data_IF_400444034726
#
_entry.id   IF_400444034726
#
_cell.length_a   1.000
_cell.length_b   1.000
_cell.length_c   1.000
_cell.angle_alpha   90.00
_cell.angle_beta   90.00
_cell.angle_gamma   90.00
#
_symmetry.space_group_name_H-M   'P 1'
#
loop_
_entity.id
_entity.type
_entity.pdbx_description
1 polymer ?
#
# COMPACT_ATOMS: atom_id res chain seq x y z
N UNK A 1 -88.21 -28.68 -44.76
CA UNK A 1 -86.85 -27.94 -45.03
C UNK A 1 -86.27 -27.21 -43.95
N UNK A 2 -85.56 -27.39 -43.09
CA UNK A 2 -84.32 -26.69 -42.22
C UNK A 2 -83.52 -27.89 -41.66
N UNK A 3 -82.47 -28.55 -42.07
CA UNK A 3 -80.93 -29.48 -41.24
C UNK A 3 -80.42 -28.52 -40.20
N UNK A 4 -80.44 -28.68 -38.94
CA UNK A 4 -79.49 -28.53 -38.21
C UNK A 4 -77.96 -29.23 -38.17
N UNK A 5 -77.16 -29.40 -38.41
CA UNK A 5 -75.76 -29.73 -38.08
C UNK A 5 -75.26 -29.48 -36.87
N UNK A 6 -75.56 -30.55 -35.91
CA UNK A 6 -74.46 -30.76 -34.66
C UNK A 6 -73.02 -30.52 -34.94
N UNK A 7 -72.71 -29.66 -34.18
CA UNK A 7 -70.91 -29.30 -34.46
C UNK A 7 -70.43 -30.02 -33.25
N UNK A 8 -69.50 -31.36 -33.34
CA UNK A 8 -68.95 -31.69 -32.51
C UNK A 8 -67.84 -31.11 -32.38
N UNK A 9 -67.99 -30.45 -30.65
CA UNK A 9 -66.41 -29.87 -30.60
C UNK A 9 -65.33 -30.99 -30.48
N UNK A 10 -64.56 -31.26 -31.23
CA UNK A 10 -63.65 -32.10 -30.34
C UNK A 10 -62.35 -31.46 -29.67
N UNK A 11 -62.13 -31.95 -28.27
CA UNK A 11 -61.72 -31.40 -27.15
C UNK A 11 -60.28 -32.21 -27.20
N UNK A 12 -59.17 -31.46 -27.90
CA UNK A 12 -57.57 -31.82 -27.81
C UNK A 12 -57.52 -31.93 -26.97
N UNK A 13 -57.20 -33.03 -25.84
CA UNK A 13 -56.14 -33.21 -24.46
C UNK A 13 -54.93 -33.28 -25.10
N UNK A 14 -54.60 -32.00 -23.62
CA UNK A 14 -53.11 -31.76 -23.82
C UNK A 14 -52.36 -33.44 -23.99
N UNK A 15 -51.36 -33.60 -24.20
CA UNK A 15 -50.68 -35.29 -24.10
C UNK A 15 -49.42 -34.50 -23.00
N UNK A 16 -50.07 -35.10 -22.08
CA UNK A 16 -48.96 -35.21 -20.96
C UNK A 16 -47.14 -35.64 -21.79
N UNK A 17 -46.63 -35.18 -22.15
CA UNK A 17 -45.77 -34.62 -23.09
C UNK A 17 -44.18 -35.49 -21.68
N UNK A 18 -44.11 -36.71 -21.85
CA UNK A 18 -43.09 -36.73 -20.58
C UNK A 18 -41.36 -36.44 -21.15
N UNK A 19 -40.61 -36.37 -20.46
CA UNK A 19 -39.26 -36.26 -20.77
C UNK A 19 -38.23 -37.29 -21.29
N UNK A 20 -37.88 -37.44 -22.44
CA UNK A 20 -37.05 -38.66 -22.80
C UNK A 20 -35.75 -38.72 -22.01
N UNK A 21 -35.27 -40.19 -21.22
CA UNK A 21 -34.17 -40.14 -20.71
C UNK A 21 -32.66 -38.98 -21.58
N UNK A 22 -32.44 -38.95 -22.54
CA UNK A 22 -31.95 -38.21 -23.92
C UNK A 22 -31.86 -37.06 -23.61
N UNK A 23 -33.33 -36.24 -23.40
CA UNK A 23 -32.84 -34.74 -23.15
C UNK A 23 -32.77 -34.33 -21.47
N UNK A 24 -32.78 -35.23 -20.47
CA UNK A 24 -32.22 -35.19 -19.15
C UNK A 24 -30.94 -35.03 -19.16
N UNK A 25 -30.16 -36.25 -20.15
CA UNK A 25 -28.83 -36.31 -20.00
C UNK A 25 -28.19 -34.70 -20.65
N UNK A 26 -28.71 -34.31 -21.61
CA UNK A 26 -27.94 -33.69 -22.86
C UNK A 26 -28.45 -32.20 -21.82
N UNK A 27 -29.52 -32.51 -20.82
CA UNK A 27 -29.92 -30.59 -20.19
C UNK A 27 -28.94 -30.84 -19.14
N UNK A 28 -28.43 -31.98 -18.49
CA UNK A 28 -27.29 -32.12 -17.55
C UNK A 28 -26.09 -31.85 -17.83
N UNK A 29 -25.75 -32.20 -18.80
CA UNK A 29 -24.57 -31.94 -19.35
C UNK A 29 -24.04 -30.80 -19.77
N UNK A 30 -25.08 -29.87 -20.30
CA UNK A 30 -25.31 -28.74 -20.43
C UNK A 30 -25.49 -27.62 -19.43
N UNK A 31 -25.96 -27.86 -18.55
CA UNK A 31 -26.23 -27.22 -17.25
C UNK A 31 -25.10 -27.11 -16.27
N UNK A 32 -24.19 -28.80 -16.19
CA UNK A 32 -23.05 -28.58 -15.62
C UNK A 32 -21.57 -28.26 -15.89
N UNK A 33 -22.35 -28.04 -17.54
CA UNK A 33 -21.06 -27.26 -18.73
C UNK A 33 -20.79 -25.71 -17.89
N UNK A 34 -22.20 -24.88 -18.17
CA UNK A 34 -22.43 -23.66 -17.82
C UNK A 34 -22.27 -23.55 -16.30
N UNK A 35 -22.80 -24.02 -15.49
CA UNK A 35 -22.04 -23.63 -13.87
C UNK A 35 -20.27 -24.15 -13.90
N UNK A 36 -19.82 -24.83 -14.51
CA UNK A 36 -18.27 -25.28 -14.33
C UNK A 36 -17.52 -24.19 -15.06
N UNK A 37 -18.35 -23.59 -15.87
CA UNK A 37 -17.84 -22.72 -16.70
C UNK A 37 -17.80 -21.45 -16.18
N UNK A 38 -19.40 -20.92 -15.79
CA UNK A 38 -18.92 -19.26 -15.25
C UNK A 38 -18.26 -19.50 -13.23
N UNK A 39 -18.46 -20.76 -12.69
CA UNK A 39 -17.84 -20.97 -11.47
C UNK A 39 -15.68 -21.06 -11.68
N UNK A 40 -15.70 -21.73 -12.91
CA UNK A 40 -14.19 -21.50 -13.46
C UNK A 40 -13.62 -20.15 -13.47
N UNK A 41 -14.67 -18.90 -14.01
CA UNK A 41 -14.05 -17.35 -14.07
C UNK A 41 -14.21 -16.79 -12.49
N UNK A 42 -15.24 -17.07 -11.98
CA UNK A 42 -14.95 -16.48 -10.04
C UNK A 42 -13.71 -16.42 -9.92
N UNK A 43 -12.73 -16.69 -9.67
CA UNK A 43 -11.78 -16.34 -8.88
C UNK A 43 -10.87 -14.96 -9.74
N UNK A 44 -10.62 -15.62 -10.87
CA UNK A 44 -10.41 -14.59 -11.94
C UNK A 44 -10.54 -13.11 -11.85
N UNK A 45 -12.02 -12.83 -11.68
CA UNK A 45 -12.90 -11.74 -11.19
C UNK A 45 -12.85 -11.19 -9.79
N UNK A 46 -12.86 -11.83 -9.10
CA UNK A 46 -12.23 -11.00 -7.84
C UNK A 46 -10.87 -11.03 -7.52
N UNK A 47 -9.86 -11.37 -7.75
CA UNK A 47 -8.85 -11.06 -7.88
C UNK A 47 -8.59 -9.68 -8.69
N UNK A 48 -9.03 -9.81 -9.75
CA UNK A 48 -9.21 -8.56 -10.59
C UNK A 48 -9.50 -7.33 -10.43
N UNK A 49 -10.95 -7.77 -9.50
CA UNK A 49 -11.22 -6.04 -8.89
C UNK A 49 -10.16 -5.89 -7.77
N UNK A 50 -9.98 -6.61 -6.83
CA UNK A 50 -9.14 -6.53 -5.78
C UNK A 50 -7.52 -5.80 -6.30
N UNK A 51 -7.32 -5.88 -7.10
CA UNK A 51 -6.02 -5.74 -7.75
C UNK A 51 -6.58 -4.01 -8.17
N UNK A 52 -7.71 -3.56 -9.10
CA UNK A 52 -7.82 -2.55 -9.36
C UNK A 52 -8.30 -1.29 -7.91
N UNK A 53 -8.72 -1.85 -6.91
CA UNK A 53 -9.79 -0.79 -5.59
C UNK A 53 -7.90 -0.95 -4.96
N UNK A 54 -7.21 -1.86 -4.67
CA UNK A 54 -5.81 -1.40 -4.14
C UNK A 54 -5.04 -0.51 -4.93
N UNK A 55 -4.87 -0.55 -6.31
CA UNK A 55 -4.14 0.72 -7.31
C UNK A 55 -4.93 2.02 -6.59
N UNK A 56 -6.53 1.94 -6.88
CA UNK A 56 -7.20 3.45 -6.65
C UNK A 56 -6.92 3.69 -4.93
N UNK A 57 -6.78 3.26 -4.24
CA UNK A 57 -6.57 3.17 -2.68
C UNK A 57 -4.78 4.20 -3.11
N UNK A 58 -4.11 3.30 -3.65
CA UNK A 58 -2.41 3.98 -3.81
C UNK A 58 -2.22 5.39 -4.22
N UNK A 59 -2.75 5.13 -5.49
CA UNK A 59 -3.08 6.62 -6.13
C UNK A 59 -3.67 7.59 -5.15
N UNK A 60 -5.00 7.37 -4.30
CA UNK A 60 -5.68 8.04 -3.34
C UNK A 60 -4.84 8.77 -2.64
N UNK A 61 -3.63 8.08 -1.98
CA UNK A 61 -2.85 7.90 -0.85
C UNK A 61 -1.58 9.39 -1.24
N UNK A 62 -1.60 9.77 -2.62
CA UNK A 62 -0.42 10.89 -3.04
C UNK A 62 -0.60 12.59 -2.34
N UNK A 63 -2.02 12.83 -2.30
CA UNK A 63 -2.08 14.08 -1.18
C UNK A 63 -1.66 13.69 -0.14
N UNK A 64 -2.37 12.62 0.68
CA UNK A 64 -1.91 12.41 2.23
C UNK A 64 -0.52 12.77 2.38
N UNK A 65 0.48 11.60 1.72
CA UNK A 65 1.48 11.60 1.46
C UNK A 65 2.56 12.39 1.63
N UNK A 66 1.97 14.13 0.46
CA UNK A 66 2.12 15.41 0.71
C UNK A 66 1.86 16.02 1.96
N UNK A 67 0.50 16.40 2.54
CA UNK A 67 0.26 16.94 3.53
C UNK A 67 1.25 16.04 4.86
N UNK A 68 1.73 14.89 5.24
CA UNK A 68 2.38 14.77 5.96
C UNK A 68 3.97 15.05 5.64
N UNK A 69 4.50 14.90 5.13
CA UNK A 69 5.84 15.39 4.27
C UNK A 69 6.20 17.14 4.97
N UNK A 70 4.66 17.80 4.25
CA UNK A 70 4.57 19.36 4.93
C UNK A 70 4.51 19.65 6.28
N UNK A 71 4.01 18.72 7.08
CA UNK A 71 3.56 18.66 8.25
C UNK A 71 5.06 18.20 8.76
N UNK A 72 5.82 17.63 8.66
CA UNK A 72 7.48 16.86 9.33
C UNK A 72 8.10 17.95 9.06
N UNK A 73 7.80 18.75 7.65
CA UNK A 73 8.95 19.86 7.84
C UNK A 73 9.69 19.80 6.62
N UNK A 74 10.25 20.59 6.04
CA UNK A 74 11.58 20.30 4.62
C UNK A 74 12.72 20.04 5.54
N UNK A 75 13.06 20.42 6.62
CA UNK A 75 14.58 19.97 7.05
C UNK A 75 14.51 18.38 7.41
N UNK A 76 13.46 17.93 8.71
CA UNK A 76 13.12 16.50 8.68
C UNK A 76 13.11 15.78 7.56
N UNK A 77 12.47 16.07 6.24
CA UNK A 77 12.50 15.20 5.22
C UNK A 77 13.55 15.31 4.52
N UNK A 78 14.59 16.43 4.17
CA UNK A 78 15.83 16.51 3.26
C UNK A 78 16.66 15.24 4.17
N UNK A 79 17.07 15.74 5.48
CA UNK A 79 18.04 14.87 6.14
C UNK A 79 17.33 12.97 6.05
N UNK A 80 16.46 13.10 6.88
CA UNK A 80 15.82 11.49 6.44
C UNK A 80 15.65 10.87 5.21
N UNK A 81 15.62 11.26 3.99
CA UNK A 81 15.44 11.06 2.19
C UNK A 81 17.02 10.53 2.09
N UNK A 82 17.86 11.51 2.36
CA UNK A 82 19.35 11.56 2.39
C UNK A 82 19.79 10.21 1.44
N UNK A 83 20.31 10.61 0.36
CA UNK A 83 21.44 9.68 -0.99
C UNK A 83 22.44 10.03 -0.84
N UNK A 84 23.04 11.97 -0.80
CA UNK A 84 24.26 12.31 -1.97
C UNK A 84 24.84 12.83 -0.44
N UNK A 85 26.36 12.17 0.11
CA UNK A 85 26.78 12.78 0.97
C UNK A 85 27.86 13.69 0.18
N UNK A 86 27.90 15.29 0.89
CA UNK A 86 28.75 16.29 0.53
C UNK A 86 27.98 16.93 -1.05
N UNK A 87 26.77 16.88 -0.47
CA UNK A 87 25.95 17.76 -2.04
C UNK A 87 26.41 18.81 -2.73
N UNK A 88 26.63 19.35 -1.80
CA UNK A 88 27.62 20.95 -1.40
C UNK A 88 29.47 21.21 -1.94
N UNK A 89 29.69 19.73 -2.24
CA UNK A 89 31.16 19.58 -2.42
C UNK A 89 31.47 19.63 -3.73
N UNK A 90 32.61 19.30 -4.15
CA UNK A 90 33.33 19.62 -5.83
C UNK A 90 32.78 17.81 -6.39
N UNK A 91 33.12 16.87 -5.00
CA UNK A 91 32.60 15.56 -5.76
C UNK A 91 31.51 14.67 -4.96
N UNK A 92 30.61 15.13 -4.99
CA UNK A 92 29.10 14.69 -4.89
C UNK A 92 28.97 13.31 -4.90
N UNK A 93 28.93 12.75 -3.61
CA UNK A 93 29.03 10.51 -3.58
C UNK A 93 27.69 9.98 -3.61
N UNK A 94 26.66 9.27 -4.25
CA UNK A 94 25.52 8.80 -4.06
C UNK A 94 25.57 7.47 -3.39
N UNK A 95 25.00 7.13 -2.50
CA UNK A 95 25.36 6.34 -0.93
C UNK A 95 25.06 5.14 -1.62
N UNK A 96 23.52 5.10 -2.92
CA UNK A 96 23.48 4.12 -3.71
C UNK A 96 22.57 3.12 -2.82
N UNK A 97 22.64 1.75 -2.39
CA UNK A 97 21.79 0.75 -1.75
C UNK A 97 22.07 1.50 0.03
N UNK A 98 22.82 2.26 0.26
CA UNK A 98 23.20 2.60 1.87
C UNK A 98 22.30 4.12 1.83
N UNK A 99 21.36 4.43 0.85
CA UNK A 99 20.45 5.59 0.94
C UNK A 99 19.05 5.49 1.95
N UNK A 100 19.32 6.73 2.81
CA UNK A 100 18.29 6.67 3.85
C UNK A 100 16.93 6.99 3.11
N UNK A 101 15.99 6.25 3.75
CA UNK A 101 14.53 6.02 3.21
C UNK A 101 13.49 6.60 4.38
N UNK A 102 12.63 7.56 4.37
CA UNK A 102 11.69 8.10 5.16
C UNK A 102 10.28 7.01 4.75
N UNK A 103 10.39 6.37 5.99
CA UNK A 103 8.90 5.70 6.16
C UNK A 103 7.60 6.19 6.47
N UNK A 104 6.77 6.41 5.64
CA UNK A 104 5.59 6.36 6.20
C UNK A 104 4.53 5.10 6.07
N UNK A 105 3.33 5.06 7.20
CA UNK A 105 2.51 4.24 6.78
C UNK A 105 1.22 4.66 6.22
N UNK A 106 0.53 3.97 6.24
CA UNK A 106 -1.50 4.04 6.06
C UNK A 106 -2.22 2.99 6.23
N UNK A 107 -3.14 2.88 6.46
CA UNK A 107 -4.07 1.45 7.07
C UNK A 107 -4.55 1.16 5.77
N UNK A 108 -5.48 0.38 5.32
CA UNK A 108 -5.94 -0.51 4.14
C UNK A 108 -6.82 0.24 3.87
N UNK A 109 -7.14 0.60 4.76
CA UNK A 109 -8.41 1.67 3.65
C UNK A 109 -7.74 2.87 3.10
N UNK A 110 -6.90 3.21 3.59
CA UNK A 110 -5.76 3.94 3.09
C UNK A 110 -6.23 5.84 3.03
N UNK A 111 -7.38 5.68 4.77
CA UNK A 111 -8.19 7.14 4.37
C UNK A 111 -6.63 8.35 5.40
N UNK A 112 -5.79 7.88 6.11
CA UNK A 112 -3.99 8.91 6.28
C UNK A 112 -3.17 8.24 6.31
N UNK A 113 -1.98 9.23 6.33
CA UNK A 113 -0.66 9.01 6.54
C UNK A 113 0.35 9.07 7.35
N UNK A 114 1.00 8.59 8.09
CA UNK A 114 1.77 8.51 8.92
C UNK A 114 3.55 8.07 8.86
N UNK A 115 3.92 9.31 9.76
CA UNK A 115 5.96 8.92 9.68
C UNK A 115 5.68 7.55 10.64
N UNK A 116 6.62 6.82 10.08
CA UNK A 116 6.61 5.42 10.59
C UNK A 116 8.42 5.93 11.83
N UNK A 117 9.26 6.01 10.48
CA UNK A 117 10.69 6.46 11.12
C UNK A 117 11.23 6.72 9.91
N UNK A 118 12.66 6.92 10.28
CA UNK A 118 13.72 7.18 9.19
C UNK A 118 14.56 5.21 9.08
N UNK A 119 15.01 4.65 8.24
CA UNK A 119 16.26 3.73 8.05
C UNK A 119 16.87 3.95 7.07
N UNK A 120 18.23 2.94 6.93
CA UNK A 120 18.76 3.00 6.37
C UNK A 120 18.66 1.92 5.41
N UNK A 121 18.77 1.73 4.09
CA UNK A 121 18.04 0.97 2.98
C UNK A 121 19.22 0.01 2.69
N UNK A 122 18.66 -1.74 3.23
CA UNK A 122 19.40 -3.02 3.10
C UNK A 122 18.72 -3.94 2.46
N UNK A 123 19.00 -4.40 1.40
CA UNK A 123 18.50 -5.44 0.86
C UNK A 123 18.29 -6.36 1.43
N UNK A 124 19.17 -7.09 2.43
CA UNK A 124 19.40 -8.06 2.99
C UNK A 124 18.07 -8.60 3.99
N UNK A 125 18.23 -7.54 4.75
CA UNK A 125 16.69 -7.11 6.07
C UNK A 125 15.20 -6.86 5.32
N UNK A 126 15.21 -6.23 4.17
CA UNK A 126 14.48 -5.85 3.40
C UNK A 126 13.32 -7.20 2.87
N UNK A 127 14.22 -8.11 2.42
CA UNK A 127 14.13 -9.36 1.97
C UNK A 127 13.98 -10.45 2.93
N UNK A 128 14.51 -10.53 4.01
CA UNK A 128 14.16 -11.82 5.27
C UNK A 128 12.60 -11.49 5.70
N UNK A 129 12.61 -12.28 6.00
CA UNK A 129 10.78 -13.06 5.98
C UNK A 129 10.33 -13.60 7.85
N UNK A 130 11.78 -13.15 8.78
CA UNK A 130 11.72 -13.52 10.02
C UNK A 130 11.70 -11.71 10.61
N UNK A 131 12.51 -11.08 9.84
CA UNK A 131 12.96 -9.40 10.45
C UNK A 131 11.58 -8.81 10.30
N UNK A 132 10.73 -8.54 11.38
CA UNK A 132 9.79 -7.36 11.45
C UNK A 132 10.01 -5.72 10.79
N UNK A 133 11.57 -5.25 11.12
CA UNK A 133 11.89 -4.55 10.56
C UNK A 133 12.37 -4.10 8.82
N UNK A 134 11.97 -3.49 8.29
CA UNK A 134 12.59 -2.45 7.16
C UNK A 134 13.72 -2.35 6.77
N UNK A 135 14.52 -1.80 7.59
CA UNK A 135 16.04 -1.82 7.70
C UNK A 135 16.50 -1.41 8.67
N UNK A 136 17.98 -1.10 8.76
CA UNK A 136 18.64 -0.10 9.76
C UNK A 136 18.27 1.05 10.62
N UNK A 137 17.36 1.38 11.78
CA UNK A 137 16.87 2.64 11.77
C UNK A 137 17.67 3.39 12.24
N UNK A 138 17.58 4.99 11.71
CA UNK A 138 18.27 5.71 11.94
C UNK A 138 17.35 6.79 12.99
N UNK A 139 18.30 7.12 14.39
CA UNK A 139 17.44 7.91 15.52
C UNK A 139 17.93 9.51 14.96
N UNK A 140 19.02 9.89 14.49
CA UNK A 140 18.66 11.04 14.08
C UNK A 140 20.13 11.65 12.89
N UNK A 141 20.30 12.69 12.41
CA UNK A 141 21.09 13.06 11.16
C UNK A 141 22.12 13.93 11.89
N UNK A 142 23.41 13.77 11.67
CA UNK A 142 24.17 14.85 11.96
C UNK A 142 25.13 15.20 10.74
N UNK A 143 25.34 16.62 11.13
CA UNK A 143 26.32 17.08 10.15
C UNK A 143 27.50 16.98 10.12
N UNK A 144 28.05 16.94 8.91
CA UNK A 144 29.55 16.58 8.48
C UNK A 144 30.54 17.36 9.80
N UNK A 145 30.32 18.04 10.39
CA UNK A 145 30.96 19.12 10.90
C UNK A 145 30.75 18.92 12.59
N UNK A 146 29.73 17.84 12.95
CA UNK A 146 29.01 17.48 14.16
C UNK A 146 28.38 18.74 15.30
N UNK A 147 28.23 19.68 14.16
CA UNK A 147 27.35 20.72 14.92
C UNK A 147 25.93 20.74 15.10
N UNK A 148 25.56 20.66 13.83
CA UNK A 148 24.01 20.22 14.05
C UNK A 148 23.60 18.76 14.15
N UNK A 149 22.84 18.87 14.70
CA UNK A 149 21.52 17.35 14.67
C UNK A 149 20.28 17.75 14.15
N UNK A 150 19.53 16.65 13.44
CA UNK A 150 18.37 16.25 13.10
C UNK A 150 17.74 15.21 13.95
N UNK A 151 17.03 15.46 15.52
CA UNK A 151 16.16 14.38 15.69
C UNK A 151 15.05 13.55 14.94
N UNK A 152 14.98 12.14 14.53
CA UNK A 152 14.15 11.17 13.77
C UNK A 152 13.01 11.20 14.67
N UNK A 153 12.80 10.95 15.70
CA UNK A 153 11.57 9.88 16.46
C UNK A 153 10.96 10.70 17.16
N UNK A 154 11.91 11.59 18.07
CA UNK A 154 11.82 12.46 19.03
C UNK A 154 11.98 13.70 19.04
N UNK A 155 11.44 14.97 19.22
CA UNK A 155 11.43 16.61 18.47
C UNK A 155 12.47 16.88 20.22
N UNK A 156 13.17 18.04 19.95
CA UNK A 156 13.68 18.50 21.35
C UNK A 156 12.76 18.43 23.09
N UNK A 157 12.21 19.22 22.61
CA UNK A 157 11.00 19.47 23.48
C UNK A 157 10.30 17.99 24.22
N UNK A 158 10.60 16.65 23.75
CA UNK A 158 10.39 15.39 23.64
C UNK A 158 8.82 14.82 23.51
N UNK A 159 8.44 15.83 22.41
CA UNK A 159 7.39 15.60 21.47
C UNK A 159 7.48 14.31 20.66
N UNK A 160 6.74 13.27 20.21
CA UNK A 160 7.11 11.93 19.22
C UNK A 160 6.73 12.66 18.27
N UNK A 161 7.53 13.23 16.95
CA UNK A 161 7.63 12.87 15.83
C UNK A 161 7.27 12.11 14.84
N UNK A 162 8.36 10.43 15.07
CA UNK A 162 7.57 9.74 14.36
C UNK A 162 6.56 8.37 15.29
N UNK A 163 5.61 7.47 14.78
CA UNK A 163 5.28 6.88 15.14
C UNK A 163 5.95 5.33 16.87
N UNK A 164 7.31 5.65 16.05
CA UNK A 164 8.19 4.59 17.08
C UNK A 164 7.85 5.89 18.45
N UNK A 165 8.37 7.29 18.41
CA UNK A 165 8.22 8.31 19.48
C UNK A 165 6.78 8.18 20.34
N UNK A 166 5.74 7.17 19.87
CA UNK A 166 4.99 7.64 20.56
C UNK A 166 4.76 6.37 21.37
N UNK A 167 5.13 7.12 22.90
CA UNK A 167 4.88 5.99 24.21
C UNK A 167 3.84 6.56 24.94
N UNK A 168 2.99 6.58 24.89
CA UNK A 168 1.54 6.80 25.72
C UNK A 168 0.35 6.16 25.38
N UNK A 169 -0.76 6.55 26.35
CA UNK A 169 -2.46 6.31 25.81
C UNK A 169 -2.34 6.49 24.55
N UNK A 170 -2.07 5.16 23.74
CA UNK A 170 -2.47 5.27 22.73
C UNK A 170 -4.23 6.27 21.70
N UNK A 171 -5.06 6.24 23.17
CA UNK A 171 -6.22 6.44 23.11
C UNK A 171 -6.85 7.80 23.62
N UNK A 172 -5.60 8.75 23.87
CA UNK A 172 -5.80 10.09 24.28
C UNK A 172 -5.40 10.92 22.73
N UNK A 173 -5.73 12.20 22.51
CA UNK A 173 -5.32 13.22 21.82
C UNK A 173 -4.18 14.01 22.05
N UNK A 174 -3.17 14.76 21.62
CA UNK A 174 -3.01 14.46 20.04
C UNK A 174 -2.87 13.26 19.99
N UNK A 175 -2.17 12.06 20.28
CA UNK A 175 -1.66 10.92 20.41
C UNK A 175 -2.19 9.82 19.35
N UNK A 176 -3.57 9.70 19.62
CA UNK A 176 -4.47 9.08 19.20
C UNK A 176 -4.88 9.20 17.52
N UNK A 177 -4.96 10.42 17.62
CA UNK A 177 -5.41 10.79 16.73
C UNK A 177 -4.36 10.17 14.93
N UNK A 178 -2.98 10.39 15.67
CA UNK A 178 -1.74 9.58 15.00
C UNK A 178 -1.74 8.39 15.07
N UNK A 179 -1.68 7.63 15.85
CA UNK A 179 -1.38 6.24 16.07
C UNK A 179 -2.21 5.18 15.23
N UNK A 180 -1.48 4.73 14.52
CA UNK A 180 -1.46 3.16 14.31
C UNK A 180 -1.15 1.96 14.53
N UNK A 181 -1.72 0.97 15.08
CA UNK A 181 -1.02 -0.21 15.33
C UNK A 181 -0.34 -1.00 14.50
N UNK A 182 0.47 -1.72 14.70
CA UNK A 182 1.39 -2.07 13.71
C UNK A 182 0.33 -3.19 12.63
N UNK A 183 -0.30 -4.15 12.99
CA UNK A 183 -1.20 -4.65 12.56
C UNK A 183 -1.77 -4.17 11.00
N UNK A 184 -2.40 -2.97 11.42
CA UNK A 184 -2.79 -2.39 10.78
C UNK A 184 -2.19 -1.38 9.32
N UNK A 185 -0.81 -1.62 9.61
CA UNK A 185 -0.36 -0.90 8.63
C UNK A 185 0.32 -1.57 7.41
N UNK A 186 -0.82 -1.54 6.85
CA UNK A 186 -1.08 -1.91 5.19
C UNK A 186 0.09 -1.72 3.93
N UNK A 187 -0.07 -0.75 4.26
CA UNK A 187 0.72 0.23 3.16
C UNK A 187 1.74 0.61 4.02
N UNK A 188 3.55 0.58 2.95
CA UNK A 188 4.54 0.85 3.46
C UNK A 188 5.17 2.12 1.87
N UNK A 189 4.79 3.25 2.69
CA UNK A 189 5.55 4.28 1.94
C UNK A 189 6.77 4.70 1.77
N UNK A 190 7.61 4.61 1.09
CA UNK A 190 8.92 4.77 1.07
C UNK A 190 9.20 5.95 0.13
N UNK A 191 10.08 7.00 0.95
CA UNK A 191 10.33 8.80 0.27
C UNK A 191 11.56 8.77 -0.16
N UNK A 192 12.75 8.62 -1.14
CA UNK A 192 13.98 9.11 -0.67
C UNK A 192 13.95 10.06 -2.24
N UNK A 193 15.56 10.52 -2.11
CA UNK A 193 15.87 11.30 -2.74
C UNK A 193 16.47 10.70 -4.09
N UNK A 194 16.43 11.50 -5.12
CA UNK A 194 16.40 10.88 -6.57
C UNK A 194 18.22 10.60 -6.82
N UNK A 195 18.97 9.65 -7.62
CA UNK A 195 20.09 9.39 -7.34
C UNK A 195 20.89 11.18 -8.28
N UNK A 196 21.98 11.06 -8.41
CA UNK A 196 22.77 11.75 -9.00
C UNK A 196 22.78 12.29 -10.37
N UNK A 197 22.21 11.02 -11.01
CA UNK A 197 21.97 11.20 -12.61
C UNK A 197 20.79 11.53 -13.16
N UNK A 198 19.94 11.45 -11.87
CA UNK A 198 18.40 11.14 -12.59
C UNK A 198 17.67 12.71 -12.42
N UNK A 199 17.04 13.16 -14.24
CA UNK A 199 16.57 13.87 -14.46
C UNK A 199 15.46 14.80 -14.01
N UNK A 200 14.83 14.38 -12.71
CA UNK A 200 13.92 14.74 -12.01
C UNK A 200 14.35 15.38 -10.37
N UNK A 201 16.42 14.97 -10.17
CA UNK A 201 17.02 15.72 -9.16
C UNK A 201 16.70 17.15 -9.17
N UNK A 202 16.70 17.79 -7.95
CA UNK A 202 17.09 19.42 -7.96
C UNK A 202 18.14 19.50 -6.54
N UNK A 203 18.95 20.55 -6.54
CA UNK A 203 19.47 20.54 -5.30
C UNK A 203 18.65 21.13 -4.13
N UNK A 204 18.93 20.89 -3.33
CA UNK A 204 17.72 21.54 -2.34
C UNK A 204 18.12 23.00 -1.83
N UNK A 205 19.42 23.53 -1.95
CA UNK A 205 19.25 24.79 -2.04
C UNK A 205 18.57 25.64 -2.70
N UNK A 206 17.59 25.28 -3.98
CA UNK A 206 16.97 26.20 -4.49
C UNK A 206 15.45 26.14 -3.77
N UNK A 207 15.01 25.67 -2.80
CA UNK A 207 14.12 25.78 -1.73
C UNK A 207 13.03 24.53 -2.16
N UNK A 208 13.60 23.78 -3.26
CA UNK A 208 12.87 22.80 -3.43
C UNK A 208 13.51 20.98 -3.44
N UNK A 209 12.81 20.43 -2.62
CA UNK A 209 13.36 18.96 -2.63
C UNK A 209 12.07 17.87 -3.20
N UNK A 210 13.05 17.52 -4.65
CA UNK A 210 12.37 16.31 -5.38
C UNK A 210 12.62 15.14 -4.70
N UNK A 211 11.91 14.39 -4.46
CA UNK A 211 11.90 12.79 -4.11
C UNK A 211 10.82 12.11 -4.88
N UNK A 212 11.44 11.11 -4.77
CA UNK A 212 10.79 9.66 -5.38
C UNK A 212 10.13 8.98 -4.15
N UNK A 213 9.22 9.16 -4.46
CA UNK A 213 7.85 7.91 -3.56
C UNK A 213 7.41 6.44 -4.38
N UNK A 214 7.46 5.96 -3.06
CA UNK A 214 6.95 4.24 -3.63
C UNK A 214 6.56 3.69 -2.42
N UNK A 215 5.19 3.52 -2.89
CA UNK A 215 3.73 3.56 -2.20
C UNK A 215 4.15 1.74 -2.39
N UNK A 216 4.06 0.87 -1.42
CA UNK A 216 4.20 -0.36 -1.28
C UNK A 216 2.76 -1.73 -0.78
N UNK A 217 1.97 -2.09 -1.35
CA UNK A 217 1.21 -3.32 -1.10
C UNK A 217 1.51 -4.78 -0.87
N UNK A 218 1.60 -5.17 -0.04
CA UNK A 218 1.02 -5.75 1.30
C UNK A 218 2.27 -5.10 1.76
N UNK A 219 2.49 -3.91 3.14
CA UNK A 219 3.26 -4.33 4.00
C UNK A 219 3.54 -4.90 5.25
N UNK A 220 2.67 -4.70 6.30
CA UNK A 220 2.43 -5.81 7.09
C UNK A 220 0.95 -6.37 6.97
N UNK A 221 0.65 -8.08 7.49
CA UNK A 221 -0.18 -8.34 7.24
C UNK A 221 -0.85 -9.28 8.66
N UNK A 222 -2.22 -8.68 9.47
CA UNK A 222 -2.53 -9.59 10.50
C UNK A 222 -1.58 -10.98 10.63
N UNK A 223 -1.03 -11.75 11.96
CA UNK A 223 -0.38 -12.96 11.82
C UNK A 223 -0.99 -13.69 12.94
N UNK A 224 -2.42 -14.16 13.09
CA UNK A 224 -3.18 -14.59 14.24
C UNK A 224 -2.12 -15.80 15.25
N UNK A 225 -0.95 -16.29 14.44
CA UNK A 225 -0.04 -17.05 14.94
C UNK A 225 0.68 -16.39 16.26
N UNK A 226 0.61 -15.42 15.97
CA UNK A 226 1.53 -14.19 16.86
C UNK A 226 0.83 -13.61 17.57
N UNK A 227 -0.42 -13.65 18.26
CA UNK A 227 -1.26 -13.12 18.90
C UNK A 227 -2.43 -12.52 18.14
N UNK A 228 -3.44 -11.38 19.01
CA UNK A 228 -4.25 -10.84 18.72
C UNK A 228 -3.93 -9.20 18.08
N UNK A 229 -2.43 -8.78 18.10
CA UNK A 229 -2.23 -7.75 17.88
C UNK A 229 -0.86 -8.24 16.86
N UNK A 230 -0.73 -9.66 16.59
CA UNK A 230 0.33 -10.25 15.59
C UNK A 230 0.68 -9.87 14.21
N UNK A 231 1.33 -9.78 13.48
CA UNK A 231 1.20 -9.41 12.31
C UNK A 231 2.77 -10.15 11.38
N UNK A 232 2.96 -10.67 10.38
CA UNK A 232 3.51 -10.62 9.59
C UNK A 232 4.05 -9.43 8.42
N UNK A 233 5.42 -9.20 8.76
CA UNK A 233 6.14 -8.40 7.48
C UNK A 233 6.44 -9.23 6.17
N UNK A 234 5.44 -8.27 4.88
CA UNK A 234 5.78 -8.96 3.32
C UNK A 234 6.89 -8.66 2.99
N UNK A 235 7.64 -9.74 2.33
CA UNK A 235 9.04 -9.22 1.97
C UNK A 235 9.23 -8.67 1.08
N UNK A 236 10.23 -7.24 0.61
CA UNK A 236 9.87 -6.46 0.04
C UNK A 236 9.61 -7.22 -1.51
N UNK A 237 10.38 -8.29 -1.98
CA UNK A 237 10.07 -9.00 -3.84
C UNK A 237 9.08 -9.26 -4.10
N UNK A 238 7.72 -9.44 -2.86
CA UNK A 238 6.95 -9.50 -2.76
C UNK A 238 5.62 -8.59 -2.70
N UNK A 239 5.94 -7.25 -2.46
CA UNK A 239 5.44 -5.78 -2.76
C UNK A 239 4.52 -5.74 -4.40
N UNK A 240 3.76 -5.27 -4.47
CA UNK A 240 3.31 -4.30 -5.88
C UNK A 240 3.74 -2.84 -5.50
N UNK A 241 3.86 -2.45 -6.38
CA UNK A 241 4.98 -0.88 -6.17
C UNK A 241 4.22 -0.04 -6.87
N UNK A 242 3.98 1.00 -6.43
CA UNK A 242 3.14 2.79 -6.82
C UNK A 242 4.43 3.74 -6.91
N UNK A 243 5.21 4.00 -8.15
CA UNK A 243 5.88 5.00 -8.32
C UNK A 243 5.59 6.22 -8.38
N UNK A 244 5.76 7.40 -7.95
CA UNK A 244 5.28 8.92 -8.64
C UNK A 244 6.39 9.65 -7.70
N UNK A 245 6.84 10.80 -8.55
CA UNK A 245 7.74 12.15 -8.32
C UNK A 245 6.70 13.23 -7.50
N UNK A 246 7.06 13.22 -6.01
CA UNK A 246 7.05 14.55 -5.23
C UNK A 246 7.81 15.60 -5.07
N UNK A 247 7.22 16.56 -4.99
CA UNK A 247 8.30 17.50 -4.41
C UNK A 247 7.63 18.38 -3.29
N UNK A 248 8.48 18.72 -2.52
CA UNK A 248 7.95 19.94 -1.29
C UNK A 248 9.32 20.90 -1.21
N UNK A 249 8.24 22.12 -0.54
CA UNK A 249 9.05 22.96 -0.65
C UNK A 249 9.39 23.65 0.57
N UNK A 250 10.39 24.23 1.14
CA UNK A 250 10.54 25.08 2.20
C UNK A 250 9.47 26.44 2.54
#
# INVERSE_FOLDING_TARGET
MRFRCSKHLDRKKPLTQGFTLLEVVIALAVFGFLIGGLLGFLPWGVEGVGKVREQNIAYGLVDAVQVELERMGFSLVERGTTRIKGITSAVPEDMKDRRWCLLLVAPREGHRVEFEQVVENDKSVMNDRSSLVEGNMQESWVNETGASNVAFNTSMNGEPLSLLGIKGSETQPPWSNRWIPEGERYFLIKCSQYPLDHRHRHHPSNGFLALQVDIQWPYKTPDPSTGDDGFRRISHRYRTHFRFPLAITR
#
